data_IF_819978690793
#
_entry.id   IF_819978690793
#
_cell.length_a   1.000
_cell.length_b   1.000
_cell.length_c   1.000
_cell.angle_alpha   90.00
_cell.angle_beta   90.00
_cell.angle_gamma   90.00
#
_symmetry.space_group_name_H-M   'P 1'
#
loop_
_entity.id
_entity.type
_entity.pdbx_description
1 polymer ?
#
# COMPACT_ATOMS: atom_id res chain seq x y z
N UNK A 1 22.79 5.02 4.94
CA UNK A 1 21.51 5.07 5.18
C UNK A 1 20.88 4.55 6.76
N UNK A 2 20.21 5.09 7.49
CA UNK A 2 19.49 4.40 8.79
C UNK A 2 18.66 3.41 8.01
N UNK A 3 18.38 2.51 8.60
CA UNK A 3 17.04 1.77 8.53
C UNK A 3 15.89 2.26 7.95
N UNK A 4 15.56 2.08 7.07
CA UNK A 4 13.79 2.08 6.96
C UNK A 4 13.26 1.63 8.56
N UNK A 5 12.02 2.45 9.22
CA UNK A 5 11.79 1.55 10.21
C UNK A 5 10.69 1.13 9.85
N UNK A 6 10.92 -0.70 9.42
CA UNK A 6 9.68 -1.20 8.37
C UNK A 6 9.15 -2.32 8.77
N UNK A 7 7.79 -2.13 9.89
CA UNK A 7 7.23 -3.12 11.00
C UNK A 7 6.42 -3.97 9.82
N UNK A 8 7.11 -5.05 9.88
CA UNK A 8 5.90 -6.14 8.83
C UNK A 8 5.35 -7.07 9.93
N UNK A 9 3.89 -7.04 9.40
CA UNK A 9 2.67 -7.52 10.45
C UNK A 9 1.84 -8.59 9.27
N UNK A 10 1.61 -9.80 10.04
CA UNK A 10 0.73 -10.53 9.00
C UNK A 10 -0.71 -10.47 9.03
N UNK A 11 -0.85 -10.42 7.57
CA UNK A 11 -2.48 -10.41 6.90
C UNK A 11 -2.86 -11.49 7.08
N UNK A 12 -3.92 -11.71 6.97
CA UNK A 12 -4.55 -13.35 6.90
C UNK A 12 -5.65 -13.39 6.24
N UNK A 13 -6.02 -13.71 4.77
CA UNK A 13 -7.22 -14.43 4.27
C UNK A 13 -7.67 -15.57 3.87
N UNK A 14 -8.69 -15.23 4.30
CA UNK A 14 -9.33 -17.19 3.83
C UNK A 14 -9.73 -17.92 5.28
N UNK A 15 -10.19 -18.90 5.62
CA UNK A 15 -10.40 -19.37 7.03
C UNK A 15 -9.43 -20.82 6.92
N UNK A 16 -10.08 -21.37 8.60
CA UNK A 16 -10.12 -22.77 9.34
C UNK A 16 -10.46 -23.92 7.88
N UNK A 17 -9.69 -24.60 7.28
CA UNK A 17 -10.37 -25.43 6.29
C UNK A 17 -9.82 -25.80 5.11
N UNK A 18 -9.63 -25.06 4.20
CA UNK A 18 -9.18 -25.88 2.63
C UNK A 18 -8.38 -24.37 2.31
N UNK A 19 -8.27 -23.07 2.26
CA UNK A 19 -8.02 -22.39 1.45
C UNK A 19 -7.54 -21.18 1.88
N UNK A 20 -6.39 -20.99 2.29
CA UNK A 20 -5.78 -19.46 3.36
C UNK A 20 -4.33 -18.92 2.12
N UNK A 21 -4.29 -17.27 2.66
CA UNK A 21 -3.17 -16.50 2.26
C UNK A 21 -2.62 -15.67 3.21
N UNK A 22 -1.38 -16.24 4.01
CA UNK A 22 -0.95 -15.76 4.50
C UNK A 22 0.15 -13.93 3.91
N UNK A 23 0.01 -12.73 4.15
CA UNK A 23 0.63 -12.09 3.71
C UNK A 23 1.63 -11.22 4.95
N UNK A 24 2.84 -11.02 4.49
CA UNK A 24 3.51 -9.85 5.67
C UNK A 24 3.57 -8.52 4.68
N UNK A 25 2.63 -7.59 5.42
CA UNK A 25 2.28 -6.23 5.08
C UNK A 25 2.57 -5.24 5.92
N UNK A 26 3.53 -4.06 5.94
CA UNK A 26 4.05 -3.08 6.44
C UNK A 26 2.97 -2.31 7.56
N UNK A 27 3.34 -2.07 8.49
CA UNK A 27 2.06 -1.86 9.78
C UNK A 27 1.47 -0.69 9.77
N UNK A 28 2.82 0.50 9.05
CA UNK A 28 2.25 1.90 8.01
C UNK A 28 2.98 1.99 6.55
N UNK A 29 2.13 3.23 6.58
CA UNK A 29 2.98 3.70 4.81
C UNK A 29 4.46 3.60 5.39
N UNK A 30 5.39 3.32 4.87
CA UNK A 30 6.94 3.53 4.83
C UNK A 30 7.05 5.43 5.08
N UNK A 31 7.87 5.69 6.18
CA UNK A 31 8.07 6.49 6.99
C UNK A 31 9.70 6.91 6.92
N UNK A 32 10.32 8.32 7.09
CA UNK A 32 11.47 8.66 6.69
C UNK A 32 12.03 8.66 8.37
N UNK A 33 13.20 8.91 8.93
CA UNK A 33 13.89 8.46 10.03
C UNK A 33 12.69 9.09 11.49
N UNK A 34 12.37 10.49 10.94
CA UNK A 34 11.82 11.19 12.01
C UNK A 34 10.33 10.71 12.49
N UNK A 35 9.32 9.70 11.53
CA UNK A 35 8.17 9.42 11.60
C UNK A 35 7.31 10.35 10.65
N UNK A 36 7.97 10.61 9.73
CA UNK A 36 6.80 11.05 8.45
C UNK A 36 6.68 10.34 7.55
N UNK A 37 4.94 10.19 7.13
CA UNK A 37 4.69 9.09 5.95
C UNK A 37 5.22 9.51 4.93
N UNK A 38 5.94 9.47 3.83
CA UNK A 38 6.58 9.58 2.70
C UNK A 38 5.05 9.69 1.66
N UNK A 39 5.86 10.78 1.10
CA UNK A 39 4.80 10.48 -0.55
C UNK A 39 6.29 10.56 -1.75
N UNK A 40 6.17 9.21 -2.15
CA UNK A 40 7.07 8.97 -3.34
C UNK A 40 6.23 8.71 -5.07
N UNK A 41 7.61 8.95 -5.33
CA UNK A 41 7.20 8.69 -7.10
C UNK A 41 7.14 7.17 -7.16
N UNK A 42 6.21 6.99 -8.22
CA UNK A 42 6.26 5.71 -8.61
C UNK A 42 7.37 4.94 -8.66
N UNK A 43 8.61 5.43 -9.16
CA UNK A 43 9.59 4.50 -9.35
C UNK A 43 10.79 4.66 -8.48
N UNK A 44 10.46 5.38 -7.82
CA UNK A 44 10.87 5.25 -6.23
C UNK A 44 10.45 4.54 -5.30
N UNK A 45 8.98 4.55 -5.14
CA UNK A 45 8.44 2.96 -4.63
C UNK A 45 8.93 2.05 -5.01
N UNK A 46 8.84 1.83 -6.23
CA UNK A 46 8.99 0.38 -6.46
C UNK A 46 10.56 -0.09 -6.50
N UNK A 47 11.47 1.02 -6.69
CA UNK A 47 12.85 1.00 -6.17
C UNK A 47 12.89 0.52 -4.91
N UNK A 48 12.51 1.22 -3.86
CA UNK A 48 12.03 1.08 -2.14
C UNK A 48 11.44 -0.85 -2.40
N UNK A 49 10.58 -1.14 -2.89
CA UNK A 49 10.08 -2.68 -2.41
C UNK A 49 11.00 -3.34 -3.16
N UNK A 50 11.78 -3.89 -4.32
CA UNK A 50 12.57 -4.20 -4.62
C UNK A 50 13.96 -4.75 -3.90
N UNK A 51 14.24 -3.24 -3.34
CA UNK A 51 15.23 -3.45 -2.90
C UNK A 51 15.46 -4.19 -0.93
N UNK A 52 13.82 -4.28 -1.08
CA UNK A 52 13.74 -4.68 0.73
C UNK A 52 12.97 -6.05 0.11
N UNK A 53 12.75 -6.13 -0.80
CA UNK A 53 12.32 -7.69 -1.63
C UNK A 53 11.00 -8.14 -1.27
N UNK A 54 10.33 -6.86 -1.61
CA UNK A 54 8.76 -7.06 -1.53
C UNK A 54 8.12 -6.11 -2.63
N UNK A 55 6.75 -5.75 -2.72
CA UNK A 55 5.75 -5.65 -3.94
C UNK A 55 4.73 -4.43 -3.38
N UNK A 56 4.66 -3.43 -4.44
CA UNK A 56 3.36 -2.86 -4.29
C UNK A 56 1.76 -3.19 -4.35
N UNK A 57 1.28 -2.92 -3.37
CA UNK A 57 -0.26 -3.84 -3.33
C UNK A 57 -0.97 -3.43 -4.61
N UNK A 58 -2.01 -4.71 -4.87
CA UNK A 58 -2.84 -4.48 -5.92
C UNK A 58 -4.24 -3.68 -5.17
N UNK A 59 -5.16 -2.97 -5.94
CA UNK A 59 -6.06 -2.10 -5.67
C UNK A 59 -6.93 -2.93 -4.68
N UNK A 60 -7.02 -3.98 -4.47
CA UNK A 60 -7.83 -5.50 -4.28
C UNK A 60 -6.94 -5.76 -2.83
N UNK A 61 -5.50 -6.11 -2.62
CA UNK A 61 -5.26 -6.31 -1.75
C UNK A 61 -5.06 -5.10 -0.52
N UNK A 62 -4.99 -3.57 -0.77
CA UNK A 62 -5.27 -2.56 -0.35
C UNK A 62 -6.87 -2.54 0.19
N UNK A 63 -7.54 -3.13 -0.31
CA UNK A 63 -9.31 -3.57 0.08
C UNK A 63 -8.69 -4.48 1.82
N UNK A 64 -8.13 -5.53 1.20
CA UNK A 64 -7.96 -6.79 2.29
C UNK A 64 -7.42 -6.13 3.61
N UNK A 65 -6.19 -4.78 3.18
CA UNK A 65 -4.95 -4.78 4.36
C UNK A 65 -5.94 -3.84 4.97
N UNK A 66 -7.10 -2.94 4.71
CA UNK A 66 -8.02 -2.16 5.23
C UNK A 66 -9.07 -2.82 6.02
N UNK A 67 -9.25 -3.65 5.37
CA UNK A 67 -10.75 -4.91 5.90
C UNK A 67 -9.62 -5.49 6.86
N UNK A 68 -8.90 -5.99 7.05
CA UNK A 68 -7.94 -6.70 8.31
C UNK A 68 -7.22 -6.00 9.46
N UNK A 69 -6.82 -4.30 8.96
CA UNK A 69 -6.06 -3.60 9.85
C UNK A 69 -7.05 -3.21 11.08
N UNK A 70 -6.15 -3.48 12.36
CA UNK A 70 -7.14 -3.36 14.03
C UNK A 70 -7.28 -1.57 14.42
N UNK A 71 -6.64 -0.86 13.38
CA UNK A 71 -7.09 0.36 13.34
C UNK A 71 -7.06 1.04 11.86
N UNK A 72 -8.31 1.75 11.76
CA UNK A 72 -8.87 2.31 10.67
C UNK A 72 -9.10 3.59 10.83
N UNK A 73 -8.41 4.52 9.87
CA UNK A 73 -8.42 6.19 10.28
C UNK A 73 -9.44 6.55 8.93
N UNK A 74 -10.00 7.80 9.41
CA UNK A 74 -10.73 8.43 8.63
C UNK A 74 -10.47 9.42 7.38
N UNK A 75 -9.95 9.68 6.42
CA UNK A 75 -8.90 10.40 5.42
C UNK A 75 -9.52 11.78 5.88
N UNK A 76 -8.05 12.74 5.58
CA UNK A 76 -8.12 14.03 5.81
C UNK A 76 -7.85 14.72 4.33
N UNK A 77 -8.46 15.43 4.26
CA UNK A 77 -8.45 16.02 2.24
C UNK A 77 -8.00 17.73 3.06
N UNK A 78 -6.85 17.91 2.15
CA UNK A 78 -6.19 18.66 2.32
C UNK A 78 -5.87 19.64 1.06
N UNK A 79 -6.66 21.08 0.79
CA UNK A 79 -6.81 21.47 -0.76
C UNK A 79 -5.66 22.35 -1.13
N UNK A 80 -5.21 23.21 -0.05
CA UNK A 80 -4.04 23.76 -0.17
C UNK A 80 -2.21 22.80 -0.41
N UNK A 81 -1.22 23.74 -1.25
CA UNK A 81 -0.13 23.72 -1.82
C UNK A 81 0.23 21.96 -1.54
N UNK A 82 -1.03 21.14 -1.75
CA UNK A 82 -0.95 19.61 -2.34
C UNK A 82 0.60 18.97 -2.13
N UNK A 83 1.35 19.52 -3.44
CA UNK A 83 2.76 19.46 -3.37
C UNK A 83 3.95 19.16 -2.43
N UNK A 84 3.81 20.77 -1.35
CA UNK A 84 4.44 21.21 -0.55
C UNK A 84 4.96 20.01 0.93
N UNK A 85 6.44 20.26 1.00
CA UNK A 85 6.77 19.67 2.40
C UNK A 85 5.71 19.69 3.37
N UNK A 86 5.18 21.61 3.67
CA UNK A 86 4.53 21.45 4.47
C UNK A 86 3.32 20.92 4.75
N UNK A 87 2.69 20.87 3.34
CA UNK A 87 1.27 20.28 3.50
C UNK A 87 1.47 18.58 4.05
N UNK A 88 2.69 17.67 3.30
CA UNK A 88 3.08 16.70 4.01
C UNK A 88 2.91 16.62 5.43
N UNK A 89 4.10 17.80 6.25
CA UNK A 89 3.77 17.39 7.70
C UNK A 89 2.71 17.66 8.32
N UNK A 90 1.97 18.49 7.74
CA UNK A 90 0.88 18.86 8.26
C UNK A 90 -0.22 18.02 7.94
N UNK A 91 -0.63 16.98 7.36
CA UNK A 91 -0.76 15.91 6.91
C UNK A 91 -0.72 14.84 7.93
N UNK A 92 0.35 14.25 8.10
CA UNK A 92 1.28 13.61 9.33
C UNK A 92 0.39 14.01 10.47
N UNK A 93 0.92 14.83 10.92
CA UNK A 93 0.04 15.33 11.87
C UNK A 93 -1.02 15.22 12.46
N UNK A 94 -2.16 15.62 11.29
CA UNK A 94 -3.56 15.14 11.18
C UNK A 94 -3.94 13.45 11.27
N UNK A 95 -2.99 12.59 11.05
CA UNK A 95 -3.07 11.38 11.22
C UNK A 95 -2.90 11.18 12.30
N UNK A 96 -1.13 11.35 12.77
CA UNK A 96 -0.76 11.25 14.20
C UNK A 96 -2.16 11.74 15.47
N UNK A 97 -2.68 12.70 15.43
CA UNK A 97 -3.96 13.11 16.34
C UNK A 97 -4.68 12.02 16.25
N UNK A 98 -5.48 11.29 15.28
CA UNK A 98 -6.05 10.44 14.43
C UNK A 98 -5.86 8.97 15.65
N UNK A 99 -4.67 8.89 15.28
CA UNK A 99 -4.02 8.01 16.46
C UNK A 99 -4.14 7.88 17.72
N UNK A 100 -3.56 9.27 18.09
CA UNK A 100 -4.49 9.49 19.23
C UNK A 100 -3.00 8.73 20.54
N UNK A 101 -2.03 8.01 20.44
CA UNK A 101 -1.09 7.20 21.17
C UNK A 101 -1.79 5.65 20.89
N UNK A 102 -3.20 5.25 20.26
CA UNK A 102 -3.74 4.09 20.07
C UNK A 102 -2.82 3.10 19.66
N UNK A 103 -2.26 2.04 20.56
CA UNK A 103 -1.70 0.94 20.40
C UNK A 103 -2.00 0.31 18.69
N UNK A 104 -1.45 -0.22 17.89
CA UNK A 104 -1.88 -0.59 16.56
C UNK A 104 -0.85 -1.68 16.15
N UNK A 105 -1.78 -2.98 15.50
CA UNK A 105 -0.55 -3.87 14.47
C UNK A 105 -1.00 -3.29 13.25
N UNK A 106 -2.01 -2.78 12.48
CA UNK A 106 -2.41 -2.43 11.51
C UNK A 106 -3.08 -1.44 11.31
N UNK A 107 -2.60 0.14 10.65
CA UNK A 107 -2.93 1.00 10.28
C UNK A 107 -3.49 1.38 8.99
N UNK A 108 -4.30 1.80 8.81
CA UNK A 108 -5.17 1.85 7.40
C UNK A 108 -6.17 2.56 6.63
N UNK A 109 -6.54 3.06 5.63
CA UNK A 109 -7.49 4.29 5.10
C UNK A 109 -6.97 5.54 5.16
N UNK A 110 -5.72 6.02 5.76
CA UNK A 110 -5.57 7.50 5.57
C UNK A 110 -4.90 7.62 4.54
N UNK A 111 -4.19 7.48 3.60
CA UNK A 111 -3.64 7.83 2.26
C UNK A 111 -4.32 6.86 1.17
N UNK A 112 -4.04 7.28 -0.43
CA UNK A 112 -3.92 6.94 -1.26
C UNK A 112 -2.67 5.92 -1.31
N UNK A 113 -2.79 4.87 -1.60
CA UNK A 113 -1.52 4.18 -2.10
C UNK A 113 -1.31 3.94 -3.53
N UNK A 114 -0.10 3.68 -3.67
CA UNK A 114 0.82 3.59 -4.90
C UNK A 114 0.68 2.02 -5.33
N UNK A 115 0.06 1.92 -6.23
CA UNK A 115 -0.49 0.51 -6.71
C UNK A 115 0.13 -0.25 -8.11
N UNK A 116 0.02 -1.70 -7.66
CA UNK A 116 0.15 -2.12 -8.95
C UNK A 116 -1.15 -2.85 -9.96
N UNK A 117 -1.88 -2.25 -11.15
CA UNK A 117 -2.39 -2.39 -11.89
C UNK A 117 -2.34 -3.48 -12.85
N UNK A 118 -3.59 -4.09 -13.46
CA UNK A 118 -3.45 -5.19 -14.76
C UNK A 118 -2.68 -4.17 -15.91
N UNK A 119 -2.67 -2.86 -16.02
CA UNK A 119 -2.23 -1.55 -17.16
C UNK A 119 -1.53 -0.48 -16.11
N UNK A 120 -0.25 -0.71 -16.08
CA UNK A 120 -0.05 0.89 -16.13
C UNK A 120 0.50 1.40 -17.30
N UNK A 121 -0.02 2.86 -17.28
CA UNK A 121 -0.05 3.36 -18.53
C UNK A 121 1.91 4.07 -18.79
N UNK A 122 2.40 4.25 -19.65
CA UNK A 122 3.44 4.86 -19.41
C UNK A 122 3.83 6.57 -18.54
N UNK A 123 4.60 6.91 -17.88
CA UNK A 123 4.83 8.28 -17.52
C UNK A 123 3.45 8.31 -16.36
N UNK A 124 2.95 7.64 -16.05
CA UNK A 124 1.58 7.36 -15.22
C UNK A 124 1.69 7.45 -13.62
N UNK A 125 1.49 7.61 -12.79
CA UNK A 125 1.41 6.85 -11.50
C UNK A 125 0.14 6.13 -11.12
N UNK A 126 -0.29 5.39 -10.44
CA UNK A 126 -1.74 4.26 -10.40
C UNK A 126 -1.63 4.43 -8.79
N UNK A 127 -2.95 4.91 -8.22
CA UNK A 127 -2.82 5.12 -7.48
C UNK A 127 -4.68 5.24 -6.81
N UNK A 128 -4.95 4.02 -5.48
CA UNK A 128 -6.06 3.81 -5.20
C UNK A 128 -6.18 3.76 -3.69
N UNK A 129 -7.78 3.87 -3.29
CA UNK A 129 -7.55 3.82 -1.66
C UNK A 129 -8.50 5.21 -0.87
N UNK A 130 -7.90 4.90 0.01
CA UNK A 130 -8.13 6.50 1.18
C UNK A 130 -9.65 6.14 1.91
N UNK A 131 -9.58 5.17 2.18
CA UNK A 131 -10.81 4.15 2.81
C UNK A 131 -11.59 5.28 3.66
N UNK A 132 -12.55 5.53 3.69
CA UNK A 132 -13.65 5.80 4.78
C UNK A 132 -13.75 4.66 5.95
N UNK A 133 -14.41 5.05 6.58
CA UNK A 133 -14.40 4.27 7.87
C UNK A 133 -15.61 2.91 7.54
N UNK A 134 -16.60 3.74 6.63
CA UNK A 134 -17.34 2.40 5.90
C UNK A 134 -16.95 1.51 4.79
N UNK A 135 -15.68 1.45 4.91
CA UNK A 135 -14.50 0.77 3.65
C UNK A 135 -14.67 0.91 2.24
N UNK A 136 -15.66 2.33 1.70
CA UNK A 136 -15.57 2.89 0.97
C UNK A 136 -14.48 3.53 0.38
N UNK A 137 -13.72 3.14 -0.47
CA UNK A 137 -12.52 3.64 -0.72
C UNK A 137 -12.68 5.28 -2.22
N UNK A 138 -12.21 6.40 -1.45
CA UNK A 138 -12.63 7.89 -1.94
C UNK A 138 -12.10 7.98 -3.00
N UNK A 139 -10.67 7.33 -3.18
CA UNK A 139 -9.55 7.01 -4.91
C UNK A 139 -10.33 5.73 -5.25
N UNK A 140 -10.63 5.88 -6.60
CA UNK A 140 -10.74 4.58 -7.53
C UNK A 140 -9.36 4.63 -8.16
N UNK A 141 -9.24 3.87 -8.75
CA UNK A 141 -8.25 2.91 -9.40
C UNK A 141 -7.74 3.90 -10.75
N UNK A 142 -7.48 5.24 -10.18
CA UNK A 142 -6.83 6.11 -11.00
C UNK A 142 -5.61 6.12 -11.59
N UNK A 143 -5.27 6.78 -13.06
CA UNK A 143 -4.29 7.00 -13.68
C UNK A 143 -3.99 8.15 -13.85
N UNK A 144 -4.38 9.14 -13.87
CA UNK A 144 -4.75 10.46 -14.33
C UNK A 144 -3.84 11.80 -14.39
N UNK A 145 -2.36 10.71 -12.77
CA UNK A 145 -1.78 11.98 -13.03
C UNK A 145 -0.52 11.31 -13.41
N UNK A 146 0.49 12.22 -13.84
CA UNK A 146 2.46 11.84 -14.17
C UNK A 146 2.56 11.08 -13.23
N UNK A 147 3.78 10.21 -13.83
CA UNK A 147 4.54 9.69 -12.75
C UNK A 147 4.93 10.65 -11.80
N UNK A 148 5.56 12.03 -12.27
CA UNK A 148 6.19 12.97 -11.91
C UNK A 148 5.15 14.03 -10.76
N UNK A 149 3.99 13.23 -10.76
CA UNK A 149 3.10 13.89 -9.45
C UNK A 149 3.05 13.29 -8.70
N UNK A 150 3.10 14.16 -7.43
CA UNK A 150 3.12 13.38 -5.58
C UNK A 150 2.40 14.71 -5.07
N UNK A 151 1.62 14.51 -4.00
CA UNK A 151 0.87 15.25 -3.23
C UNK A 151 0.94 14.44 -1.79
N UNK A 152 0.64 15.51 -0.73
CA UNK A 152 0.35 14.66 0.92
C UNK A 152 -0.19 13.60 0.86
N UNK A 153 -1.32 12.92 -0.06
CA UNK A 153 -2.35 12.06 -0.07
C UNK A 153 -1.56 10.50 -0.45
N UNK A 154 -0.65 10.76 -1.47
CA UNK A 154 0.17 9.30 -1.53
C UNK A 154 0.93 8.56 -0.65
N UNK A 155 0.96 7.27 -0.45
CA UNK A 155 1.34 6.42 0.18
C UNK A 155 1.99 5.57 -0.16
N UNK A 156 3.13 4.81 0.53
CA UNK A 156 3.75 3.52 0.13
C UNK A 156 3.45 2.35 1.31
N UNK A 157 2.74 1.64 0.45
CA UNK A 157 2.80 0.39 1.45
C UNK A 157 3.10 -0.78 0.76
N UNK A 158 4.10 -1.92 1.74
CA UNK A 158 5.43 -2.81 1.25
C UNK A 158 4.38 -4.18 1.78
N UNK A 159 4.42 -4.96 0.33
CA UNK A 159 3.87 -6.03 1.00
C UNK A 159 5.09 -7.17 0.69
N UNK A 160 5.32 -8.37 1.77
CA UNK A 160 6.83 -9.16 1.53
C UNK A 160 6.60 -9.65 0.12
N UNK A 161 7.76 -10.14 -0.48
CA UNK A 161 7.55 -11.19 -1.57
C UNK A 161 7.29 -12.65 -0.85
N UNK A 162 8.04 -12.54 0.25
CA UNK A 162 7.75 -13.92 0.93
C UNK A 162 5.85 -14.26 1.27
N UNK A 163 5.24 -14.81 0.98
CA UNK A 163 4.05 -15.06 1.37
C UNK A 163 3.60 -16.67 1.74
N UNK A 164 2.32 -17.58 2.28
CA UNK A 164 2.21 -18.45 2.16
C UNK A 164 0.84 -18.73 2.27
N UNK A 165 0.96 -19.80 1.38
CA UNK A 165 -0.37 -20.14 0.38
C UNK A 165 -1.02 -21.50 1.51
N UNK A 166 -2.01 -21.78 1.83
CA UNK A 166 -2.06 -22.84 2.07
C UNK A 166 -1.06 -23.27 2.98
N UNK A 167 -0.13 -23.03 4.13
CA UNK A 167 0.52 -23.35 4.76
C UNK A 167 1.74 -23.72 3.56
N UNK A 168 1.91 -23.24 2.58
CA UNK A 168 3.34 -23.37 1.63
C UNK A 168 3.72 -22.12 1.83
N UNK A 169 5.39 -21.71 1.97
CA UNK A 169 5.73 -20.58 1.53
C UNK A 169 6.48 -20.55 0.28
N UNK A 170 6.38 -19.42 -0.04
CA UNK A 170 6.54 -19.23 -1.53
C UNK A 170 6.67 -17.67 -2.24
N UNK A 171 7.47 -17.41 -2.85
CA UNK A 171 7.15 -16.13 -3.71
C UNK A 171 5.78 -15.46 -4.14
N UNK A 172 5.81 -13.93 -3.82
CA UNK A 172 4.01 -13.85 -4.03
C UNK A 172 4.26 -14.02 -5.72
N UNK A 173 5.08 -13.69 -6.89
CA UNK A 173 4.79 -14.15 -8.13
C UNK A 173 4.28 -15.51 -8.49
N UNK A 174 4.75 -16.30 -7.62
CA UNK A 174 4.71 -17.78 -8.11
C UNK A 174 3.25 -17.74 -7.34
N UNK A 175 2.95 -17.25 -6.12
CA UNK A 175 1.56 -17.15 -5.75
C UNK A 175 -0.08 -16.66 -6.37
N UNK A 176 0.37 -15.82 -7.11
CA UNK A 176 -0.80 -15.00 -7.70
C UNK A 176 -0.73 -15.90 -8.84
N UNK A 177 -0.36 -17.30 -9.39
CA UNK A 177 -0.55 -18.01 -10.74
C UNK A 177 -1.88 -19.57 -9.52
N UNK A 178 -1.43 -19.56 -8.40
CA UNK A 178 -2.29 -20.74 -7.22
C UNK A 178 -3.93 -20.42 -8.02
N UNK A 179 -4.57 -21.31 -7.65
CA UNK A 179 -6.02 -21.06 -7.63
C UNK A 179 -6.52 -20.36 -6.50
N UNK A 180 -5.81 -20.80 -5.28
CA UNK A 180 -6.04 -20.00 -3.72
C UNK A 180 -5.58 -18.83 -4.01
N UNK A 181 -5.01 -18.01 -4.35
CA UNK A 181 -4.52 -16.66 -4.43
C UNK A 181 -5.72 -15.97 -5.47
N UNK A 182 -6.21 -16.62 -6.74
CA UNK A 182 -6.79 -16.60 -7.65
C UNK A 182 -8.01 -16.40 -7.11
N UNK A 183 -8.83 -17.25 -6.03
CA UNK A 183 -10.24 -17.29 -5.25
C UNK A 183 -10.07 -16.16 -4.40
N UNK A 184 -9.13 -15.89 -3.42
CA UNK A 184 -9.38 -15.17 -2.34
C UNK A 184 -9.00 -13.93 -2.10
N UNK A 185 -7.46 -13.50 -3.09
CA UNK A 185 -6.82 -12.39 -3.14
C UNK A 185 -7.24 -11.29 -4.79
N UNK A 186 -6.46 -12.37 -5.97
CA UNK A 186 -6.81 -11.46 -7.03
C UNK A 186 -6.82 -12.51 -8.56
N UNK A 187 -7.84 -12.05 -8.88
CA UNK A 187 -8.18 -13.26 -10.39
C UNK A 187 -7.77 -12.49 -11.94
N UNK A 188 -7.21 -11.46 -11.48
CA UNK A 188 -6.90 -10.45 -12.78
C UNK A 188 -5.00 -10.79 -12.60
N UNK A 189 -4.64 -10.79 -13.79
CA UNK A 189 -3.07 -10.48 -14.02
C UNK A 189 -3.13 -9.39 -13.33
N UNK A 190 -1.50 -8.67 -12.87
CA UNK A 190 -0.60 -7.46 -12.34
C UNK A 190 0.42 -7.24 -12.96
N UNK A 191 0.68 -6.16 -13.45
CA UNK A 191 2.31 -6.01 -13.63
C UNK A 191 3.07 -6.21 -12.55
N UNK A 192 4.16 -6.33 -12.99
CA UNK A 192 5.32 -7.18 -11.71
C UNK A 192 5.96 -5.55 -11.33
N UNK A 193 6.38 -4.66 -11.80
CA UNK A 193 6.61 -3.38 -11.60
C UNK A 193 6.44 -2.26 -12.58
N UNK A 194 6.60 -0.75 -12.14
CA UNK A 194 6.22 0.04 -12.96
C UNK A 194 7.18 -0.18 -14.37
N UNK A 195 6.97 0.68 -15.51
CA UNK A 195 7.69 0.76 -16.35
C UNK A 195 8.79 1.02 -16.07
N UNK A 196 9.96 1.12 -16.39
CA UNK A 196 11.58 1.80 -16.24
C UNK A 196 11.41 3.37 -16.55
N UNK A 197 10.27 3.71 -17.05
CA UNK A 197 9.92 5.23 -17.61
C UNK A 197 10.37 6.00 -16.86
N UNK A 198 11.29 6.62 -16.55
CA UNK A 198 11.94 7.47 -15.33
C UNK A 198 11.36 9.30 -16.30
N UNK A 199 10.71 9.88 -15.76
CA UNK A 199 10.33 11.08 -16.61
C UNK A 199 11.98 11.89 -16.96
#
# INVERSE_FOLDING_TARGET
MKPVNLKMVPVVVGGSGEKKVELSVSSDYVMDSVGTRLSLFPWEAQSLADVLQCVLPSPRLVDLIWEKADLKLEPKSLTTNRGSQATLIQHNNLINQQINGREFTLVAGHKKDIVLSSRIPAGKVVIYGWHKLDGKPIQPESSIHSASYKDYSHGTRLISRKVVVDGVGMDIWDAVNTPTWKQLIESRTLVRAYPANKP
#
